data_IF_790853148483
#
_entry.id   IF_790853148483
#
_cell.length_a   1.000
_cell.length_b   1.000
_cell.length_c   1.000
_cell.angle_alpha   90.00
_cell.angle_beta   90.00
_cell.angle_gamma   90.00
#
_symmetry.space_group_name_H-M   'P 1'
#
loop_
_entity.id
_entity.type
_entity.pdbx_description
1 polymer ?
#
# COMPACT_ATOMS: atom_id res chain seq x y z
N UNK A 1 -19.05 13.50 -43.74
CA UNK A 1 -17.90 12.75 -42.68
C UNK A 1 -16.65 13.03 -43.22
N UNK A 2 -15.92 13.36 -41.95
CA UNK A 2 -14.79 13.54 -42.36
C UNK A 2 -13.66 12.20 -42.03
N UNK A 3 -12.66 11.88 -42.27
CA UNK A 3 -11.77 10.49 -42.50
C UNK A 3 -11.19 10.38 -41.30
N UNK A 4 -11.36 8.91 -41.02
CA UNK A 4 -10.29 8.94 -39.62
C UNK A 4 -9.13 8.68 -39.71
N UNK A 5 -8.34 9.82 -39.94
CA UNK A 5 -6.46 10.24 -39.37
C UNK A 5 -6.47 10.12 -38.25
N UNK A 6 -5.05 9.23 -38.10
CA UNK A 6 -4.38 9.33 -37.24
C UNK A 6 -2.95 10.19 -37.34
N UNK A 7 -2.65 11.24 -36.10
CA UNK A 7 -1.54 11.68 -35.94
C UNK A 7 -0.34 11.03 -35.39
N UNK A 8 0.80 11.19 -35.92
CA UNK A 8 2.16 10.95 -34.89
C UNK A 8 1.93 11.62 -33.53
N UNK A 9 2.66 11.53 -32.19
CA UNK A 9 2.82 12.87 -31.43
C UNK A 9 3.11 13.70 -31.31
N UNK A 10 2.30 14.62 -30.88
CA UNK A 10 2.97 16.43 -31.30
C UNK A 10 3.02 16.85 -29.90
N UNK A 11 4.45 17.34 -29.53
CA UNK A 11 4.44 17.85 -28.91
C UNK A 11 3.95 19.04 -28.26
N UNK A 12 3.31 19.66 -28.68
CA UNK A 12 2.40 20.76 -28.51
C UNK A 12 1.12 20.77 -27.90
N UNK A 13 0.77 19.35 -27.79
CA UNK A 13 -0.83 19.07 -27.13
C UNK A 13 -0.66 19.36 -25.99
N UNK A 14 -0.18 18.92 -25.31
CA UNK A 14 0.45 19.19 -23.69
C UNK A 14 -0.10 21.33 -23.24
N UNK A 15 0.98 21.84 -24.32
CA UNK A 15 0.91 23.15 -24.02
C UNK A 15 -0.54 23.83 -24.80
N UNK A 16 -1.65 23.05 -25.88
CA UNK A 16 -2.75 23.38 -25.66
C UNK A 16 -3.88 23.24 -24.83
N UNK A 17 -3.36 21.50 -24.11
CA UNK A 17 -4.41 21.25 -23.23
C UNK A 17 -4.36 22.38 -22.24
N UNK A 18 -3.08 22.98 -21.56
CA UNK A 18 -2.55 23.99 -20.77
C UNK A 18 -3.11 25.57 -20.64
N UNK A 19 -3.43 25.79 -22.29
CA UNK A 19 -3.47 26.77 -22.35
C UNK A 19 -5.25 27.28 -22.38
N UNK A 20 -5.81 26.01 -23.08
CA UNK A 20 -7.68 25.97 -22.85
C UNK A 20 -7.96 25.59 -21.63
N UNK A 21 -7.12 24.69 -20.85
CA UNK A 21 -7.61 24.66 -19.40
C UNK A 21 -7.54 25.84 -18.37
N UNK A 22 -6.44 26.69 -18.92
CA UNK A 22 -6.37 28.50 -17.88
C UNK A 22 -7.59 28.99 -18.72
N UNK A 23 -8.05 28.89 -19.93
CA UNK A 23 -9.46 29.50 -20.33
C UNK A 23 -10.59 29.36 -19.29
N UNK A 24 -10.72 27.74 -19.39
CA UNK A 24 -12.05 26.94 -18.82
C UNK A 24 -11.95 27.57 -17.21
N UNK A 25 -10.72 27.55 -16.54
CA UNK A 25 -10.69 28.29 -14.87
C UNK A 25 -10.74 29.52 -15.03
N UNK A 26 -10.45 30.49 -15.89
CA UNK A 26 -10.65 32.05 -15.52
C UNK A 26 -12.15 31.87 -16.00
N UNK A 27 -12.96 31.56 -17.19
CA UNK A 27 -14.17 31.75 -16.72
C UNK A 27 -15.08 31.10 -15.70
N UNK A 28 -14.94 30.06 -15.36
CA UNK A 28 -15.86 29.46 -14.36
C UNK A 28 -15.38 29.71 -12.78
N UNK A 29 -16.11 30.79 -12.13
CA UNK A 29 -15.93 31.66 -11.11
C UNK A 29 -17.11 30.93 -9.83
N UNK A 30 -17.78 30.36 -9.63
CA UNK A 30 -18.81 29.77 -9.05
C UNK A 30 -18.67 28.98 -8.20
N UNK A 31 -17.63 27.75 -8.79
CA UNK A 31 -18.01 26.48 -8.41
C UNK A 31 -16.14 25.82 -8.81
N UNK A 32 -16.50 24.65 -7.74
CA UNK A 32 -14.32 23.93 -7.98
C UNK A 32 -14.79 23.25 -8.71
N UNK A 33 -14.05 23.27 -9.30
CA UNK A 33 -13.50 22.30 -10.40
C UNK A 33 -12.03 21.79 -10.57
N UNK A 34 -12.11 20.57 -11.00
CA UNK A 34 -10.55 19.72 -11.36
C UNK A 34 -10.71 19.61 -13.00
N UNK A 35 -9.52 19.78 -13.39
CA UNK A 35 -9.37 19.89 -15.13
C UNK A 35 -7.84 18.89 -15.33
N UNK A 36 -8.47 17.98 -16.20
CA UNK A 36 -7.56 17.03 -16.21
C UNK A 36 -7.12 16.70 -17.61
N UNK A 37 -6.05 16.17 -18.31
CA UNK A 37 -5.61 15.93 -19.83
C UNK A 37 -5.71 14.59 -19.44
N UNK A 38 -6.71 13.76 -20.56
CA UNK A 38 -7.04 12.42 -20.31
C UNK A 38 -7.12 12.29 -22.01
N UNK A 39 -7.20 10.70 -22.21
CA UNK A 39 -7.16 10.40 -23.39
C UNK A 39 -5.81 10.19 -24.03
N UNK A 40 -5.86 9.88 -25.33
CA UNK A 40 -4.22 9.65 -25.76
C UNK A 40 -3.36 10.64 -26.32
N UNK A 41 -4.04 11.75 -26.55
CA UNK A 41 -3.33 12.54 -26.50
C UNK A 41 -2.71 13.57 -25.27
N UNK A 42 -2.99 12.88 -24.26
CA UNK A 42 -2.28 13.17 -22.73
C UNK A 42 -1.07 12.25 -22.50
N UNK A 43 -0.91 11.15 -23.33
CA UNK A 43 0.33 10.35 -23.19
C UNK A 43 1.37 10.23 -23.85
N UNK A 44 2.44 10.78 -23.69
CA UNK A 44 3.98 11.05 -24.70
C UNK A 44 4.09 10.02 -25.83
N UNK A 45 4.49 10.40 -26.90
CA UNK A 45 4.85 9.19 -28.19
C UNK A 45 3.51 8.37 -28.70
N UNK A 46 2.44 8.92 -28.00
CA UNK A 46 1.28 8.25 -28.88
C UNK A 46 0.46 9.02 -29.67
N UNK A 47 0.29 7.84 -30.56
CA UNK A 47 0.13 8.00 -32.03
C UNK A 47 -1.43 8.49 -31.45
N UNK A 48 -2.47 9.91 -32.58
CA UNK A 48 -3.93 9.88 -31.98
C UNK A 48 -4.77 10.78 -33.44
N UNK A 49 -6.06 10.69 -33.10
CA UNK A 49 -6.47 11.69 -33.88
C UNK A 49 -5.94 13.40 -33.03
N UNK A 50 -5.93 14.14 -33.90
CA UNK A 50 -5.30 15.61 -33.15
C UNK A 50 -6.87 16.51 -32.51
N UNK A 51 -7.40 15.39 -31.66
CA UNK A 51 -7.79 16.32 -30.79
C UNK A 51 -7.12 16.30 -29.41
N UNK A 52 -8.06 16.99 -28.32
CA UNK A 52 -7.53 17.27 -27.06
C UNK A 52 -8.95 16.93 -26.10
N UNK A 53 -8.57 15.75 -25.50
CA UNK A 53 -9.58 15.31 -24.58
C UNK A 53 -9.50 15.86 -23.24
N UNK A 54 -10.23 16.74 -22.41
CA UNK A 54 -10.45 16.93 -21.44
C UNK A 54 -11.87 16.80 -20.43
N UNK A 55 -10.96 16.03 -19.32
CA UNK A 55 -11.99 15.78 -18.10
C UNK A 55 -12.29 16.76 -16.85
N UNK A 56 -13.38 17.43 -17.12
CA UNK A 56 -13.58 18.22 -15.65
C UNK A 56 -14.36 17.29 -14.77
N UNK A 57 -13.89 17.44 -13.17
CA UNK A 57 -14.72 16.81 -12.34
C UNK A 57 -15.09 17.91 -11.44
N UNK A 58 -16.71 18.06 -11.26
CA UNK A 58 -17.42 19.22 -10.82
C UNK A 58 -18.01 18.73 -9.41
N UNK A 59 -17.51 19.33 -8.43
CA UNK A 59 -17.62 19.24 -6.80
C UNK A 59 -18.72 19.02 -6.27
N UNK A 60 -19.50 19.97 -6.44
CA UNK A 60 -20.71 20.37 -6.92
C UNK A 60 -22.26 20.11 -8.53
N UNK A 61 -22.72 19.27 -8.39
CA UNK A 61 -23.64 19.05 -9.50
C UNK A 61 -24.42 19.43 -9.19
N UNK A 62 -24.78 20.34 -8.45
CA UNK A 62 -26.45 21.31 -8.72
C UNK A 62 -25.49 22.49 -9.60
N UNK A 63 -24.53 22.97 -9.66
CA UNK A 63 -23.95 23.73 -10.55
C UNK A 63 -23.85 23.67 -12.26
N UNK A 64 -24.18 22.40 -12.60
CA UNK A 64 -23.64 22.22 -13.84
C UNK A 64 -24.16 22.67 -14.80
N UNK A 65 -25.67 23.06 -14.81
CA UNK A 65 -25.98 24.22 -16.06
C UNK A 65 -25.76 25.45 -16.25
N UNK A 66 -25.07 25.90 -15.08
CA UNK A 66 -24.02 27.39 -14.90
C UNK A 66 -22.79 26.77 -15.64
N UNK A 67 -22.00 25.97 -15.51
CA UNK A 67 -21.05 25.03 -15.64
C UNK A 67 -20.99 25.13 -17.72
N UNK A 68 -21.89 24.36 -18.00
CA UNK A 68 -22.20 24.26 -19.35
C UNK A 68 -22.48 25.90 -19.88
N UNK A 69 -23.25 25.97 -20.24
CA UNK A 69 -23.58 27.89 -20.24
C UNK A 69 -22.04 28.59 -20.02
N UNK A 70 -21.11 28.55 -18.98
CA UNK A 70 -20.01 29.16 -19.47
C UNK A 70 -18.77 28.40 -20.55
N UNK A 71 -19.16 27.03 -20.39
CA UNK A 71 -18.53 26.51 -21.48
C UNK A 71 -19.02 26.82 -22.93
N UNK A 72 -20.56 26.89 -23.28
CA UNK A 72 -20.84 28.11 -24.70
C UNK A 72 -20.09 28.91 -24.58
N UNK A 73 -20.41 30.28 -23.71
CA UNK A 73 -19.88 31.22 -24.02
C UNK A 73 -18.17 30.88 -24.62
N UNK A 74 -17.26 30.19 -24.36
CA UNK A 74 -16.14 29.61 -24.34
C UNK A 74 -16.35 28.66 -25.98
N UNK A 75 -17.26 28.52 -26.52
CA UNK A 75 -17.54 28.71 -28.11
C UNK A 75 -17.59 26.60 -27.87
N UNK A 76 -18.12 26.19 -27.21
CA UNK A 76 -18.41 24.48 -26.69
C UNK A 76 -19.88 24.24 -26.86
N UNK A 77 -19.84 23.28 -27.84
CA UNK A 77 -21.48 22.75 -27.97
C UNK A 77 -21.74 21.41 -27.36
N UNK A 78 -22.75 21.20 -26.62
CA UNK A 78 -23.61 20.36 -26.03
C UNK A 78 -23.75 18.96 -26.99
N UNK A 79 -22.67 17.90 -27.09
CA UNK A 79 -23.21 16.83 -28.16
C UNK A 79 -23.46 15.61 -27.15
N UNK A 80 -23.76 15.43 -26.33
CA UNK A 80 -24.42 14.17 -25.28
C UNK A 80 -24.72 14.81 -24.06
N UNK A 81 -25.83 14.72 -23.55
CA UNK A 81 -26.45 14.80 -22.12
C UNK A 81 -26.97 13.54 -21.45
N UNK A 82 -26.37 12.85 -20.47
CA UNK A 82 -26.82 11.33 -20.06
C UNK A 82 -27.24 11.54 -18.47
N UNK A 83 -28.50 11.59 -17.98
CA UNK A 83 -29.69 11.97 -17.15
C UNK A 83 -28.87 10.48 -16.42
N UNK A 84 -29.21 9.66 -16.37
CA UNK A 84 -28.96 7.88 -16.08
C UNK A 84 -27.58 7.88 -15.51
N UNK A 85 -26.90 8.51 -16.13
CA UNK A 85 -25.19 8.48 -15.69
C UNK A 85 -24.57 10.19 -15.83
N UNK A 86 -24.80 10.25 -14.28
CA UNK A 86 -24.78 11.90 -14.64
C UNK A 86 -23.54 12.84 -15.34
N UNK A 87 -23.21 12.74 -16.92
CA UNK A 87 -22.34 13.18 -17.50
C UNK A 87 -22.87 14.16 -18.81
N UNK A 88 -21.75 15.21 -18.82
CA UNK A 88 -21.97 15.80 -20.44
C UNK A 88 -21.07 15.80 -21.26
N UNK A 89 -21.04 15.49 -22.34
CA UNK A 89 -19.94 15.37 -23.41
C UNK A 89 -20.19 16.88 -24.17
N UNK A 90 -19.18 17.21 -24.50
CA UNK A 90 -18.99 18.50 -24.85
C UNK A 90 -18.07 18.64 -26.19
N UNK A 91 -18.34 19.12 -27.29
CA UNK A 91 -17.24 19.45 -27.98
C UNK A 91 -17.21 21.13 -28.80
N UNK A 92 -15.47 21.39 -29.32
CA UNK A 92 -15.39 22.67 -29.72
C UNK A 92 -14.31 22.49 -30.96
N UNK A 93 -14.66 22.34 -32.42
CA UNK A 93 -13.99 22.21 -33.06
C UNK A 93 -13.62 23.70 -33.76
N UNK A 94 -12.57 23.53 -34.65
CA UNK A 94 -11.92 24.73 -35.40
C UNK A 94 -11.75 24.20 -36.60
N UNK A 95 -12.07 25.24 -37.76
CA UNK A 95 -11.87 25.16 -39.21
C UNK A 95 -10.22 24.92 -39.51
N UNK A 96 -9.33 24.72 -38.81
CA UNK A 96 -8.09 24.62 -39.43
C UNK A 96 -7.82 23.00 -38.47
N UNK A 97 -8.74 22.10 -37.94
CA UNK A 97 -8.13 21.07 -37.08
C UNK A 97 -7.53 21.46 -35.60
N UNK A 98 -6.04 22.63 -35.86
CA UNK A 98 -5.94 23.11 -34.95
C UNK A 98 -6.43 23.54 -33.35
N UNK A 99 -6.62 22.80 -32.19
CA UNK A 99 -7.24 23.28 -31.24
C UNK A 99 -8.76 22.38 -31.25
N UNK A 100 -8.67 21.63 -31.80
CA UNK A 100 -10.27 20.76 -31.97
C UNK A 100 -10.24 20.15 -30.05
N UNK A 101 -11.08 20.37 -29.44
CA UNK A 101 -11.54 19.99 -27.65
C UNK A 101 -12.62 19.01 -27.77
N UNK A 102 -12.44 17.80 -26.70
CA UNK A 102 -13.88 17.29 -26.21
C UNK A 102 -13.73 17.49 -24.72
N UNK A 103 -14.71 17.66 -23.78
CA UNK A 103 -14.83 18.06 -23.38
C UNK A 103 -16.27 17.12 -22.26
N UNK A 104 -15.26 16.15 -21.19
CA UNK A 104 -16.07 15.41 -20.21
C UNK A 104 -16.57 15.88 -18.79
N UNK A 105 -17.57 16.05 -18.74
CA UNK A 105 -17.98 16.48 -17.25
C UNK A 105 -18.31 15.15 -16.40
N UNK A 106 -18.18 15.43 -15.28
CA UNK A 106 -18.77 13.53 -14.35
C UNK A 106 -18.63 14.61 -12.66
N UNK A 107 -18.91 13.84 -12.16
CA UNK A 107 -18.86 13.96 -10.01
C UNK A 107 -17.24 13.21 -10.04
N UNK A 108 -16.96 13.92 -9.07
CA UNK A 108 -14.98 13.22 -9.08
C UNK A 108 -15.43 12.13 -8.87
N UNK A 109 -15.80 11.63 -8.23
CA UNK A 109 -16.41 10.21 -7.62
C UNK A 109 -17.10 9.10 -8.89
N UNK A 110 -17.41 9.42 -9.98
CA UNK A 110 -18.05 8.71 -10.97
C UNK A 110 -17.15 8.02 -11.62
N UNK A 111 -17.49 6.43 -12.06
CA UNK A 111 -16.39 5.25 -12.97
C UNK A 111 -15.76 6.01 -13.81
N UNK A 112 -16.92 7.10 -15.06
CA UNK A 112 -16.39 7.28 -15.82
C UNK A 112 -15.37 8.21 -15.85
N UNK A 113 -15.11 9.06 -15.29
CA UNK A 113 -14.04 10.02 -15.16
C UNK A 113 -12.99 9.14 -14.32
N UNK A 114 -12.88 8.08 -13.38
CA UNK A 114 -11.90 7.49 -13.10
C UNK A 114 -11.36 6.57 -14.26
N UNK A 115 -12.45 5.73 -14.31
CA UNK A 115 -11.76 5.28 -15.81
C UNK A 115 -10.72 5.98 -17.18
N UNK A 116 -11.15 7.12 -17.53
CA UNK A 116 -10.37 8.20 -18.45
C UNK A 116 -8.98 8.13 -17.68
N UNK A 117 -9.08 8.42 -16.29
CA UNK A 117 -7.85 8.77 -15.56
C UNK A 117 -6.85 7.77 -15.49
N UNK A 118 -7.40 6.23 -15.36
CA UNK A 118 -6.95 4.71 -15.16
C UNK A 118 -5.90 4.91 -16.47
N UNK A 119 -6.72 4.38 -17.72
CA UNK A 119 -6.33 4.72 -18.82
C UNK A 119 -5.48 4.98 -19.55
N UNK A 120 -5.51 6.12 -18.69
CA UNK A 120 -4.25 7.17 -19.31
C UNK A 120 -3.02 6.72 -18.54
N UNK A 121 -3.19 6.48 -17.42
CA UNK A 121 -1.79 6.09 -16.44
C UNK A 121 -1.67 4.62 -17.25
N UNK A 122 -2.09 3.54 -17.42
CA UNK A 122 -1.98 2.14 -17.87
C UNK A 122 -1.02 2.24 -19.37
N UNK A 123 -1.31 3.80 -20.58
CA UNK A 123 -0.88 3.71 -21.60
C UNK A 123 0.38 4.56 -21.07
N UNK A 124 0.76 5.21 -20.31
CA UNK A 124 2.11 6.10 -19.95
C UNK A 124 2.71 5.07 -19.26
N UNK A 125 2.41 4.02 -18.28
CA UNK A 125 3.15 3.39 -17.83
C UNK A 125 3.81 1.85 -18.39
N UNK A 126 3.27 1.10 -19.15
CA UNK A 126 3.48 0.36 -20.14
C UNK A 126 3.85 0.50 -21.65
N UNK A 127 4.88 0.74 -22.01
CA UNK A 127 5.00 0.97 -23.51
C UNK A 127 4.60 0.07 -24.19
N UNK A 128 4.75 -1.59 -23.91
CA UNK A 128 4.04 -2.89 -25.04
C UNK A 128 2.43 -2.83 -24.84
N UNK A 129 1.78 -2.08 -23.96
CA UNK A 129 0.35 -1.94 -23.46
C UNK A 129 -0.08 -0.33 -24.70
N UNK A 130 0.87 0.36 -24.67
CA UNK A 130 0.69 1.30 -25.82
C UNK A 130 0.77 1.40 -26.71
N UNK A 131 1.78 0.21 -27.25
CA UNK A 131 1.67 -0.14 -28.68
C UNK A 131 1.03 -0.55 -29.08
N UNK A 132 -0.08 -1.73 -28.52
CA UNK A 132 -0.77 -2.54 -28.56
C UNK A 132 -2.27 -1.69 -28.82
N UNK A 133 -2.47 -0.75 -28.19
CA UNK A 133 -3.40 0.16 -28.60
C UNK A 133 -3.31 1.00 -29.76
N UNK A 134 -2.09 1.85 -29.86
CA UNK A 134 -1.86 2.05 -31.56
C UNK A 134 -2.07 1.36 -32.39
N UNK A 135 -1.58 -0.06 -32.24
CA UNK A 135 -1.73 -0.77 -33.33
C UNK A 135 -3.23 -1.31 -33.83
N UNK A 136 -4.03 -1.47 -32.80
CA UNK A 136 -5.32 -1.64 -32.28
C UNK A 136 -5.81 -0.28 -32.90
N UNK A 137 -5.79 1.30 -33.31
CA UNK A 137 -6.64 2.44 -33.16
C UNK A 137 -5.79 2.50 -35.28
N UNK A 138 -4.97 1.79 -35.36
CA UNK A 138 -4.46 2.00 -36.72
C UNK A 138 -5.52 1.27 -37.76
N UNK A 139 -5.78 0.13 -36.86
CA UNK A 139 -6.75 -0.97 -37.55
C UNK A 139 -7.87 -0.81 -37.59
N UNK A 140 -8.32 -0.27 -36.66
CA UNK A 140 -9.92 0.66 -36.51
C UNK A 140 -10.04 1.61 -37.36
N UNK A 141 -8.72 2.59 -37.49
CA UNK A 141 -8.96 3.75 -38.48
C UNK A 141 -9.48 3.19 -39.95
N UNK A 142 -8.50 2.33 -40.59
CA UNK A 142 -8.50 1.63 -42.00
C UNK A 142 -9.77 0.88 -42.07
N UNK A 143 -10.44 0.35 -41.35
CA UNK A 143 -11.69 -0.53 -41.29
C UNK A 143 -12.48 0.10 -41.42
N UNK A 144 -12.65 1.33 -40.41
CA UNK A 144 -14.03 1.96 -40.23
C UNK A 144 -13.72 3.38 -40.85
N UNK A 145 -12.98 3.80 -42.00
CA UNK A 145 -12.45 4.92 -42.24
C UNK A 145 -13.37 6.14 -42.13
N UNK A 146 -14.60 5.72 -42.61
CA UNK A 146 -15.56 6.62 -42.35
C UNK A 146 -16.94 7.16 -41.38
N UNK A 147 -16.35 6.18 -40.67
CA UNK A 147 -17.55 5.52 -39.51
C UNK A 147 -17.08 5.84 -37.89
N UNK A 148 -17.24 6.59 -37.70
CA UNK A 148 -16.66 7.08 -36.20
C UNK A 148 -17.40 6.66 -35.37
N UNK A 149 -18.59 5.52 -35.26
CA UNK A 149 -19.59 5.14 -34.11
C UNK A 149 -18.54 3.58 -34.04
N UNK A 150 -18.59 2.92 -35.22
CA UNK A 150 -17.71 1.90 -35.54
C UNK A 150 -16.14 1.86 -34.88
N UNK A 151 -15.70 2.73 -34.93
CA UNK A 151 -14.40 2.71 -34.84
C UNK A 151 -14.26 3.53 -33.14
N UNK A 152 -15.65 4.04 -32.58
CA UNK A 152 -15.51 4.10 -30.99
C UNK A 152 -15.80 2.91 -30.52
N UNK A 153 -17.08 2.02 -31.20
CA UNK A 153 -17.27 0.53 -30.38
C UNK A 153 -16.10 -0.24 -30.73
N UNK A 154 -14.90 -0.67 -31.70
CA UNK A 154 -14.34 -1.30 -31.80
C UNK A 154 -12.88 -0.86 -30.62
N UNK A 155 -12.89 0.35 -30.04
CA UNK A 155 -11.91 0.34 -29.11
C UNK A 155 -12.85 -0.36 -27.64
N UNK A 156 -13.53 0.17 -27.35
CA UNK A 156 -14.41 -0.10 -26.15
C UNK A 156 -14.08 -1.64 -25.53
N UNK A 157 -13.96 -2.75 -26.36
CA UNK A 157 -13.76 -3.87 -25.80
C UNK A 157 -12.48 -4.01 -25.37
N UNK A 158 -11.55 -3.37 -25.97
CA UNK A 158 -9.86 -3.00 -25.58
C UNK A 158 -9.77 -2.34 -24.30
N UNK A 159 -10.61 -1.60 -24.30
CA UNK A 159 -10.42 -0.40 -22.80
C UNK A 159 -11.08 -1.09 -21.46
N UNK A 160 -12.29 -1.97 -21.84
CA UNK A 160 -12.56 -2.17 -21.00
C UNK A 160 -12.37 -3.45 -20.39
N UNK A 161 -11.25 -4.44 -21.39
CA UNK A 161 -10.75 -5.37 -20.99
C UNK A 161 -9.48 -4.99 -19.75
N UNK A 162 -8.97 -3.95 -20.60
CA UNK A 162 -7.65 -3.52 -19.51
C UNK A 162 -8.06 -3.40 -18.21
N UNK A 163 -9.36 -2.20 -18.03
CA UNK A 163 -9.70 -1.16 -16.61
C UNK A 163 -10.40 -2.77 -15.63
N UNK A 164 -10.89 -4.23 -16.57
CA UNK A 164 -11.17 -4.74 -15.40
C UNK A 164 -9.72 -5.96 -15.20
N UNK A 165 -8.88 -6.00 -15.30
CA UNK A 165 -7.66 -6.54 -15.34
C UNK A 165 -6.56 -5.68 -14.54
N UNK A 166 -6.89 -4.65 -14.55
CA UNK A 166 -6.52 -3.04 -13.42
C UNK A 166 -7.22 -3.55 -12.01
N UNK A 167 -8.82 -3.38 -12.45
CA UNK A 167 -9.35 -3.13 -10.90
C UNK A 167 -8.83 -4.76 -10.46
N UNK A 168 -9.00 -5.83 -11.13
CA UNK A 168 -8.25 -7.12 -10.61
C UNK A 168 -6.73 -7.71 -10.54
N UNK A 169 -5.67 -6.40 -11.26
CA UNK A 169 -5.02 -6.30 -9.99
C UNK A 169 -4.61 -5.43 -9.08
N UNK A 170 -5.56 -4.00 -8.80
CA UNK A 170 -5.34 -3.41 -7.44
C UNK A 170 -6.48 -3.73 -6.70
N UNK A 171 -7.23 -4.51 -6.52
CA UNK A 171 -8.75 -4.92 -5.68
C UNK A 171 -7.78 -5.46 -4.57
N UNK A 172 -8.81 -5.28 -3.18
CA UNK A 172 -8.41 -5.81 -1.74
C UNK A 172 -8.08 -6.89 -1.64
N UNK A 173 -8.46 -7.71 -2.54
CA UNK A 173 -8.14 -9.09 -2.23
C UNK A 173 -6.78 -9.48 -2.69
N UNK A 174 -6.22 -8.51 -4.02
CA UNK A 174 -4.94 -8.96 -4.21
C UNK A 174 -3.98 -8.02 -3.18
N UNK A 175 -4.18 -6.71 -2.85
CA UNK A 175 -3.72 -6.15 -2.18
C UNK A 175 -3.83 -7.02 -0.10
N UNK A 176 -4.50 -7.19 0.35
CA UNK A 176 -4.59 -8.46 1.01
C UNK A 176 -3.35 -9.69 1.10
N UNK A 177 -3.81 -10.33 -0.43
CA UNK A 177 -2.60 -11.05 -0.64
C UNK A 177 -1.01 -10.69 -0.78
N UNK A 178 -0.79 -9.87 -0.76
CA UNK A 178 0.33 -8.74 -1.16
C UNK A 178 0.57 -8.21 0.52
N UNK A 179 0.23 -7.90 1.24
CA UNK A 179 0.32 -7.37 2.98
C UNK A 179 0.72 -8.66 3.24
N UNK A 180 -0.15 -9.91 3.36
CA UNK A 180 0.19 -11.06 4.04
C UNK A 180 1.34 -12.06 3.75
N UNK A 181 1.79 -11.43 2.13
CA UNK A 181 2.88 -12.53 1.58
C UNK A 181 4.43 -11.39 1.68
N UNK A 182 3.92 -10.31 2.36
CA UNK A 182 5.85 -9.34 2.45
C UNK A 182 5.54 -9.43 3.54
N UNK A 183 4.26 -9.07 4.81
CA UNK A 183 4.62 -9.79 6.09
C UNK A 183 5.32 -11.23 6.55
N UNK A 184 4.67 -11.98 5.84
CA UNK A 184 5.72 -13.33 5.99
C UNK A 184 6.92 -13.21 5.73
N UNK A 185 7.43 -12.70 4.36
CA UNK A 185 8.60 -12.52 4.03
C UNK A 185 9.81 -11.32 4.86
N UNK A 186 9.21 -10.64 5.35
CA UNK A 186 9.85 -9.34 6.67
C UNK A 186 10.06 -10.75 8.45
N UNK A 187 8.84 -11.53 8.39
CA UNK A 187 8.65 -12.32 9.37
C UNK A 187 10.25 -13.56 9.14
N UNK A 188 10.18 -13.97 8.19
CA UNK A 188 11.80 -15.16 7.91
C UNK A 188 13.28 -14.27 7.91
N UNK A 189 12.83 -13.14 7.23
CA UNK A 189 14.46 -12.41 7.72
C UNK A 189 14.33 -12.03 9.14
N UNK A 190 13.58 -11.53 10.09
CA UNK A 190 13.41 -11.16 11.41
C UNK A 190 14.18 -12.42 11.80
N UNK A 191 14.37 -13.89 11.02
CA UNK A 191 15.04 -15.00 11.96
C UNK A 191 16.16 -15.09 11.47
N UNK A 192 16.17 -14.87 10.38
CA UNK A 192 17.79 -15.09 9.74
C UNK A 192 18.88 -13.79 10.56
N UNK A 193 18.32 -13.05 10.88
CA UNK A 193 18.97 -11.76 11.57
C UNK A 193 19.31 -12.10 12.95
N UNK A 194 18.08 -12.71 13.89
CA UNK A 194 18.34 -13.16 15.12
C UNK A 194 19.18 -14.37 15.27
N UNK A 195 19.45 -14.95 14.07
CA UNK A 195 20.42 -16.36 14.12
C UNK A 195 21.67 -15.40 14.06
N UNK A 196 22.00 -14.69 12.51
CA UNK A 196 23.03 -14.30 12.21
C UNK A 196 24.03 -13.32 13.54
N UNK A 197 23.38 -12.75 14.35
CA UNK A 197 23.35 -11.84 15.56
C UNK A 197 24.06 -13.48 16.88
N UNK A 198 23.04 -14.15 17.18
CA UNK A 198 23.43 -15.15 17.61
C UNK A 198 24.93 -15.77 17.50
N UNK A 199 25.00 -15.82 16.52
CA UNK A 199 26.17 -16.46 15.60
C UNK A 199 27.31 -15.36 16.03
N UNK A 200 27.40 -13.96 15.87
CA UNK A 200 28.48 -13.25 15.99
C UNK A 200 29.03 -13.20 17.38
N UNK A 201 27.63 -13.35 18.17
CA UNK A 201 27.65 -13.29 19.78
C UNK A 201 28.24 -14.57 20.08
N UNK A 202 28.14 -16.09 20.07
CA UNK A 202 29.03 -16.85 20.09
C UNK A 202 30.36 -16.80 19.49
N UNK A 203 30.83 -16.17 18.46
CA UNK A 203 32.02 -15.79 17.87
C UNK A 203 32.74 -15.21 19.13
N UNK A 204 32.11 -14.04 19.29
CA UNK A 204 32.81 -13.04 20.36
C UNK A 204 33.07 -13.46 21.80
N UNK A 205 32.06 -14.25 21.85
CA UNK A 205 32.43 -15.22 23.57
C UNK A 205 33.58 -16.10 23.58
N UNK A 206 33.68 -16.85 22.47
CA UNK A 206 34.60 -18.04 22.08
C UNK A 206 35.80 -17.21 21.59
N UNK A 207 36.21 -16.05 21.08
CA UNK A 207 37.55 -15.34 20.64
C UNK A 207 38.22 -15.63 22.06
N UNK A 208 37.59 -15.41 23.19
CA UNK A 208 38.66 -14.40 24.32
C UNK A 208 39.37 -15.85 24.69
N UNK A 209 38.54 -17.21 24.29
CA UNK A 209 39.82 -18.37 25.14
C UNK A 209 40.67 -18.94 24.27
N UNK A 210 40.70 -17.98 23.02
CA UNK A 210 42.06 -18.01 21.77
C UNK A 210 43.39 -17.32 22.10
N UNK A 211 44.46 -17.81 22.35
CA UNK A 211 45.74 -17.27 22.34
C UNK A 211 46.14 -17.33 21.06
N UNK A 212 46.04 -18.20 19.82
CA UNK A 212 46.40 -17.52 18.74
C UNK A 212 46.17 -16.82 17.51
N UNK A 213 46.78 -15.75 17.63
CA UNK A 213 46.74 -14.19 16.67
C UNK A 213 46.01 -15.06 15.34
N UNK A 214 46.34 -16.27 14.51
CA UNK A 214 45.75 -16.23 13.58
C UNK A 214 44.15 -16.72 13.43
N UNK A 215 43.83 -17.45 14.34
CA UNK A 215 42.65 -17.68 14.89
C UNK A 215 41.59 -16.48 15.21
N UNK A 216 42.49 -15.40 15.66
CA UNK A 216 41.68 -14.39 16.62
C UNK A 216 41.26 -13.56 15.39
N UNK A 217 42.15 -13.21 14.43
CA UNK A 217 42.21 -12.29 13.18
C UNK A 217 41.25 -13.62 11.83
N UNK A 218 41.34 -14.39 12.13
CA UNK A 218 40.44 -15.05 11.23
C UNK A 218 38.86 -15.32 11.71
N UNK A 219 38.30 -15.15 13.34
CA UNK A 219 37.06 -14.87 13.65
C UNK A 219 36.56 -13.43 13.85
N UNK A 220 37.51 -12.61 13.93
CA UNK A 220 36.82 -11.15 13.47
C UNK A 220 36.61 -10.82 11.42
N UNK A 221 37.49 -11.39 10.78
CA UNK A 221 37.30 -11.61 9.53
C UNK A 221 35.49 -11.84 10.00
N UNK A 222 35.41 -12.78 9.96
CA UNK A 222 34.36 -14.06 9.62
C UNK A 222 33.17 -13.20 10.70
N UNK A 223 33.13 -12.94 11.81
CA UNK A 223 32.20 -11.48 12.56
C UNK A 223 31.74 -10.45 11.92
N UNK A 224 33.03 -9.95 11.10
CA UNK A 224 32.77 -8.81 10.26
C UNK A 224 31.90 -9.24 9.05
N UNK A 225 31.79 -9.79 8.06
CA UNK A 225 31.27 -11.22 7.21
C UNK A 225 29.54 -11.12 7.72
N UNK A 226 29.61 -11.58 8.88
CA UNK A 226 28.00 -11.47 9.32
C UNK A 226 27.50 -10.55 9.53
N UNK A 227 28.00 -9.55 10.07
CA UNK A 227 28.11 -8.24 10.31
C UNK A 227 27.44 -7.31 9.05
N UNK A 228 28.13 -7.81 7.74
CA UNK A 228 27.47 -7.04 6.66
C UNK A 228 26.04 -7.86 6.43
N UNK A 229 26.56 -9.01 6.67
CA UNK A 229 25.41 -10.31 6.00
C UNK A 229 23.95 -9.52 7.15
N UNK A 230 24.19 -9.38 8.08
CA UNK A 230 23.26 -9.02 9.01
C UNK A 230 22.68 -7.37 8.34
N UNK A 231 23.36 -6.53 7.94
CA UNK A 231 23.08 -5.17 7.86
C UNK A 231 22.08 -6.00 6.36
N UNK A 232 21.96 -6.25 5.25
CA UNK A 232 21.54 -6.99 4.49
C UNK A 232 20.27 -7.15 4.30
N UNK A 233 19.96 -8.30 5.46
CA UNK A 233 18.76 -8.93 5.98
C UNK A 233 18.49 -7.65 6.45
N UNK A 234 18.40 -6.78 7.10
CA UNK A 234 17.97 -5.79 7.85
C UNK A 234 17.36 -4.81 6.74
N UNK A 235 18.20 -4.46 6.14
CA UNK A 235 17.47 -3.86 4.81
C UNK A 235 16.01 -4.52 4.10
N UNK A 236 16.64 -5.52 3.73
CA UNK A 236 15.53 -6.59 3.33
C UNK A 236 14.32 -6.72 3.93
N UNK A 237 14.54 -6.53 4.96
CA UNK A 237 13.23 -7.19 6.47
C UNK A 237 12.49 -5.87 5.96
N UNK A 238 13.57 -4.23 6.23
CA UNK A 238 12.44 -3.45 6.40
C UNK A 238 12.03 -2.88 5.01
N UNK A 239 12.34 -3.16 3.56
CA UNK A 239 11.38 -3.35 2.70
C UNK A 239 10.33 -4.00 2.61
N UNK A 240 10.11 -5.06 2.83
CA UNK A 240 9.15 -6.34 2.40
C UNK A 240 7.84 -5.63 3.57
N UNK A 241 8.61 -5.38 5.05
CA UNK A 241 7.56 -4.87 6.02
C UNK A 241 7.48 -3.09 5.92
N UNK A 242 7.53 -2.42 4.82
CA UNK A 242 6.91 -1.40 4.42
C UNK A 242 6.28 -1.57 3.23
N UNK A 243 6.54 -2.41 2.70
CA UNK A 243 5.13 -2.34 1.46
C UNK A 243 4.34 -2.96 1.87
N UNK A 244 4.24 -3.97 2.72
CA UNK A 244 2.99 -5.04 3.70
C UNK A 244 1.79 -4.12 4.19
N UNK A 245 2.56 -2.60 5.18
CA UNK A 245 2.30 -2.11 5.89
C UNK A 245 1.72 -0.68 4.64
N UNK A 246 2.01 -0.43 3.97
CA UNK A 246 1.51 0.15 2.91
C UNK A 246 0.53 -0.60 2.04
N UNK A 247 0.47 -1.84 1.71
CA UNK A 247 -0.76 -2.61 1.52
C UNK A 247 -2.01 -2.22 2.57
N UNK A 248 -1.54 -2.48 3.46
CA UNK A 248 -2.52 -2.43 4.81
C UNK A 248 -3.37 -1.14 4.68
N UNK A 249 -2.45 -0.03 4.65
CA UNK A 249 -2.96 1.43 4.19
C UNK A 249 -4.28 1.49 3.28
N UNK A 250 -3.94 1.47 2.60
CA UNK A 250 -4.80 1.29 1.32
C UNK A 250 -5.44 0.43 0.99
N UNK A 251 -5.73 -1.00 1.43
CA UNK A 251 -7.29 -1.35 1.84
C UNK A 251 -7.56 -0.47 3.15
N UNK A 252 -7.92 -0.39 4.31
CA UNK A 252 -8.03 0.77 5.41
C UNK A 252 -8.60 1.72 3.98
N UNK A 253 -8.55 1.89 3.03
CA UNK A 253 -8.63 3.08 2.58
C UNK A 253 -9.96 3.30 1.50
N UNK A 254 -9.53 1.68 1.03
CA UNK A 254 -10.65 0.89 -0.22
C UNK A 254 -11.50 0.59 0.42
N UNK A 255 -11.07 -0.47 1.35
CA UNK A 255 -12.90 -0.87 2.09
C UNK A 255 -13.34 -0.31 2.83
N UNK A 256 -12.63 0.12 3.96
CA UNK A 256 -13.18 1.22 4.99
C UNK A 256 -14.06 2.36 4.22
N UNK A 257 -13.20 3.27 3.39
CA UNK A 257 -13.99 4.86 3.03
C UNK A 257 -14.38 4.40 1.79
N UNK A 258 -14.44 3.72 0.67
CA UNK A 258 -14.32 3.26 -0.89
C UNK A 258 -13.16 5.05 -1.67
N UNK A 259 -12.10 5.14 -0.62
CA UNK A 259 -11.48 6.18 -1.21
C UNK A 259 -10.10 5.20 -1.96
N UNK A 260 -10.18 5.30 -3.48
CA UNK A 260 -9.19 4.71 -4.28
C UNK A 260 -7.77 5.79 -4.42
N UNK A 261 -6.92 5.35 -4.00
CA UNK A 261 -5.82 5.98 -4.78
C UNK A 261 -5.80 6.14 -6.06
N UNK A 262 -5.22 7.65 -6.43
CA UNK A 262 -5.05 7.40 -7.97
C UNK A 262 -3.94 6.76 -8.79
N UNK A 263 -4.15 6.45 -10.23
CA UNK A 263 -3.41 5.53 -10.63
C UNK A 263 -1.91 5.13 -10.56
N UNK A 264 -1.18 7.07 -10.55
CA UNK A 264 0.22 6.71 -10.44
C UNK A 264 0.66 6.54 -8.92
N UNK A 265 -0.63 6.38 -7.76
CA UNK A 265 0.11 6.14 -6.43
C UNK A 265 -0.51 4.35 -6.88
N UNK A 266 -1.43 4.00 -7.34
CA UNK A 266 -1.45 2.36 -7.59
C UNK A 266 0.14 2.19 -8.13
N UNK A 267 0.59 2.23 -9.00
CA UNK A 267 1.61 1.88 -9.95
C UNK A 267 2.65 2.20 -8.66
N UNK A 268 2.89 2.78 -7.68
CA UNK A 268 3.85 3.43 -6.86
C UNK A 268 3.80 1.83 -5.46
N UNK A 269 2.44 1.85 -5.36
CA UNK A 269 2.07 0.92 -3.82
C UNK A 269 2.93 -0.48 -4.96
N UNK A 270 2.32 -0.62 -6.14
CA UNK A 270 2.98 -1.76 -6.45
C UNK A 270 4.16 -2.05 -7.00
N UNK A 271 4.84 -1.10 -7.04
CA UNK A 271 6.31 -1.35 -7.65
C UNK A 271 7.12 -1.85 -6.56
N UNK A 272 6.45 -1.72 -4.87
CA UNK A 272 7.18 -1.74 -3.94
C UNK A 272 7.05 -3.61 -3.80
N UNK A 273 6.01 -4.19 -4.10
CA UNK A 273 5.82 -5.32 -3.54
C UNK A 273 7.22 -5.89 -4.47
N UNK A 274 7.42 -6.81 -3.70
CA UNK A 274 8.93 -7.97 -3.76
C UNK A 274 8.48 -9.33 -4.48
N UNK A 275 7.13 -9.89 -3.36
CA UNK A 275 7.09 -10.97 -3.43
C UNK A 275 6.03 -11.32 -4.37
N UNK A 276 6.04 -12.20 -5.43
CA UNK A 276 5.10 -12.72 -6.60
C UNK A 276 3.78 -13.81 -5.83
N UNK A 277 2.10 -13.12 -5.72
CA UNK A 277 1.34 -13.94 -5.86
C UNK A 277 0.95 -15.07 -6.55
N UNK A 278 0.37 -16.07 -5.83
CA UNK A 278 0.16 -17.34 -6.57
C UNK A 278 -1.17 -17.62 -5.77
N UNK A 279 -2.46 -18.56 -7.01
CA UNK A 279 -3.41 -18.89 -6.03
C UNK A 279 -3.15 -19.81 -4.97
N UNK A 280 -1.99 -20.03 -4.05
CA UNK A 280 -2.61 -20.24 -2.55
C UNK A 280 -2.13 -19.38 -1.82
N UNK A 281 -1.44 -18.18 -1.86
CA UNK A 281 -1.42 -16.87 -1.44
C UNK A 281 -2.76 -16.03 -1.07
N UNK A 282 -3.67 -16.37 -2.17
CA UNK A 282 -4.51 -15.64 -2.34
C UNK A 282 -5.62 -15.53 -1.23
N UNK A 283 -5.82 -13.87 -0.59
CA UNK A 283 -6.93 -13.99 0.01
C UNK A 283 -7.62 -13.32 -0.20
N UNK A 284 -9.05 -13.33 0.52
CA UNK A 284 -10.16 -12.49 0.29
C UNK A 284 -10.54 -12.03 1.12
N UNK A 285 -11.49 -10.64 0.67
CA UNK A 285 -11.48 -9.55 2.33
C UNK A 285 -12.28 -10.40 3.34
N UNK A 286 -13.54 -10.93 2.65
CA UNK A 286 -14.47 -11.85 3.28
C UNK A 286 -13.44 -12.59 4.07
N UNK A 287 -12.69 -13.28 4.25
CA UNK A 287 -11.69 -14.28 5.38
C UNK A 287 -10.93 -13.40 5.78
N UNK A 288 -11.04 -12.13 5.94
CA UNK A 288 -9.50 -11.01 6.21
C UNK A 288 -10.71 -10.40 7.68
N UNK A 289 -11.52 -9.61 7.23
CA UNK A 289 -12.61 -8.91 8.10
C UNK A 289 -13.95 -9.27 8.52
N UNK A 290 -14.74 -9.15 9.37
CA UNK A 290 -15.97 -9.55 10.28
C UNK A 290 -16.71 -8.67 9.93
N UNK A 291 -16.15 -7.74 9.26
CA UNK A 291 -17.43 -6.88 9.04
C UNK A 291 -17.78 -7.05 7.55
N UNK A 292 -19.10 -6.30 7.29
CA UNK A 292 -19.82 -6.41 6.20
C UNK A 292 -20.51 -5.26 6.21
N UNK A 293 -20.56 -4.32 6.81
CA UNK A 293 -20.92 -2.87 6.87
C UNK A 293 -20.67 -2.15 5.42
N UNK A 294 -21.41 -1.39 4.85
CA UNK A 294 -21.02 -0.60 3.65
C UNK A 294 -19.81 0.29 4.23
N UNK A 295 -18.68 0.20 2.82
CA UNK A 295 -18.25 1.65 3.21
C UNK A 295 -18.44 2.93 3.59
N UNK A 296 -17.59 3.13 4.91
CA UNK A 296 -18.41 4.11 6.13
C UNK A 296 -17.15 4.43 7.13
N UNK A 297 -17.10 5.61 7.54
CA UNK A 297 -16.36 5.93 9.16
C UNK A 297 -16.79 4.68 10.28
N UNK A 298 -17.93 4.01 10.13
CA UNK A 298 -18.25 2.85 10.91
C UNK A 298 -17.49 1.77 10.68
N UNK A 299 -17.64 1.25 9.03
CA UNK A 299 -17.22 0.00 8.32
C UNK A 299 -15.42 0.14 8.72
N UNK A 300 -14.92 1.29 8.50
CA UNK A 300 -13.56 1.64 8.75
C UNK A 300 -13.03 1.16 10.33
N UNK A 301 -13.62 2.04 11.23
CA UNK A 301 -13.46 2.06 12.42
C UNK A 301 -13.48 0.47 13.12
N UNK A 302 -14.43 -0.32 12.60
CA UNK A 302 -14.91 -1.67 12.41
C UNK A 302 -13.48 -2.51 11.86
N UNK A 303 -13.31 -2.37 11.02
CA UNK A 303 -11.52 -2.97 10.39
C UNK A 303 -10.54 -2.65 10.99
N UNK A 304 -9.92 -1.62 12.06
CA UNK A 304 -9.34 -1.02 12.69
C UNK A 304 -9.46 -2.12 14.19
N UNK A 305 -10.74 -1.95 14.51
CA UNK A 305 -11.11 -2.77 16.00
C UNK A 305 -10.87 -4.25 15.82
N UNK A 306 -10.84 -4.73 14.96
CA UNK A 306 -10.41 -6.18 14.50
C UNK A 306 -8.83 -6.24 14.48
N UNK A 307 -8.69 -5.44 13.28
CA UNK A 307 -7.28 -5.35 13.31
C UNK A 307 -6.22 -5.58 14.45
N UNK A 308 -6.60 -4.05 15.02
CA UNK A 308 -5.91 -3.98 16.91
C UNK A 308 -5.76 -4.78 17.83
N UNK A 309 -7.27 -5.59 18.25
CA UNK A 309 -7.66 -6.46 18.79
C UNK A 309 -6.47 -7.87 18.55
N UNK A 310 -6.26 -8.15 17.12
CA UNK A 310 -5.85 -8.99 16.81
C UNK A 310 -4.52 -9.31 16.92
N UNK A 311 -3.57 -7.89 16.57
CA UNK A 311 -2.35 -7.56 16.63
C UNK A 311 -1.76 -7.31 17.87
N UNK A 312 -2.68 -6.29 18.93
CA UNK A 312 -2.53 -6.53 20.39
C UNK A 312 -2.15 -7.84 20.76
N UNK A 313 -3.02 -9.06 20.31
CA UNK A 313 -2.40 -9.90 21.05
C UNK A 313 -1.36 -10.79 20.65
N UNK A 314 -1.09 -10.64 19.62
CA UNK A 314 0.08 -11.22 18.97
C UNK A 314 1.49 -10.35 19.73
N UNK A 315 1.12 -8.94 19.71
CA UNK A 315 1.84 -8.30 20.33
C UNK A 315 2.67 -9.12 21.91
N UNK A 316 1.01 -8.91 22.57
CA UNK A 316 1.51 -9.31 23.72
C UNK A 316 1.87 -10.85 24.12
N UNK A 317 1.62 -12.08 23.19
CA UNK A 317 2.39 -13.28 23.23
C UNK A 317 3.82 -13.04 22.53
N UNK A 318 4.17 -12.10 21.70
CA UNK A 318 5.51 -12.02 21.50
C UNK A 318 6.23 -11.73 22.84
N UNK A 319 6.14 -10.33 23.31
CA UNK A 319 6.43 -10.11 24.68
C UNK A 319 7.40 -10.94 25.49
N UNK A 320 5.90 -12.09 25.96
CA UNK A 320 6.22 -13.13 26.87
C UNK A 320 6.82 -14.21 25.87
N UNK A 321 7.05 -14.64 24.98
CA UNK A 321 8.20 -15.60 24.02
C UNK A 321 9.73 -14.79 24.27
N UNK A 322 9.92 -13.31 24.27
CA UNK A 322 11.06 -12.79 24.40
C UNK A 322 11.69 -13.03 25.75
N UNK A 323 10.37 -12.79 26.70
CA UNK A 323 10.88 -12.59 28.37
C UNK A 323 11.44 -14.10 28.45
N UNK A 324 10.60 -15.36 27.91
CA UNK A 324 11.50 -16.62 28.46
C UNK A 324 12.42 -16.88 27.91
N UNK A 325 12.51 -16.27 26.59
CA UNK A 325 14.03 -16.27 25.68
C UNK A 325 15.12 -15.68 26.79
N UNK A 326 15.00 -14.74 26.68
CA UNK A 326 15.60 -13.80 28.11
C UNK A 326 16.06 -14.45 28.46
N UNK A 327 15.00 -15.14 29.87
CA UNK A 327 15.22 -15.34 31.22
C UNK A 327 16.18 -16.52 31.10
N UNK A 328 15.77 -17.21 29.77
CA UNK A 328 16.48 -18.46 29.48
C UNK A 328 18.26 -18.48 29.70
N UNK A 329 18.41 -17.25 28.59
CA UNK A 329 19.56 -17.35 28.10
C UNK A 329 20.60 -16.45 29.35
N UNK A 330 19.77 -15.58 30.21
CA UNK A 330 20.46 -15.29 31.59
C UNK A 330 20.70 -16.40 32.32
N UNK A 331 19.96 -16.84 32.59
CA UNK A 331 19.90 -18.64 33.38
C UNK A 331 21.12 -19.29 32.75
N UNK A 332 21.40 -19.37 31.59
CA UNK A 332 22.34 -20.11 30.60
C UNK A 332 23.99 -19.67 31.05
N UNK A 333 23.56 -18.70 30.93
CA UNK A 333 24.44 -17.64 31.09
C UNK A 333 25.23 -17.60 32.37
N UNK A 334 24.29 -17.95 33.61
CA UNK A 334 25.18 -17.67 35.15
C UNK A 334 25.57 -19.28 35.28
N UNK A 335 24.69 -20.38 34.95
CA UNK A 335 24.76 -21.75 35.07
C UNK A 335 26.55 -21.95 34.43
N UNK A 336 26.47 -21.42 33.36
CA UNK A 336 28.16 -21.47 32.34
C UNK A 336 29.15 -21.38 33.21
N UNK A 337 28.79 -19.82 33.58
CA UNK A 337 30.06 -19.28 34.61
C UNK A 337 29.99 -19.45 35.70
N UNK A 338 28.97 -19.67 36.63
CA UNK A 338 29.11 -20.96 37.54
C UNK A 338 30.08 -21.92 37.61
N UNK A 339 29.96 -23.01 36.69
CA UNK A 339 30.58 -24.24 36.34
C UNK A 339 31.90 -23.88 35.83
N UNK A 340 32.44 -22.88 35.29
CA UNK A 340 33.45 -22.21 35.18
C UNK A 340 34.35 -21.94 36.32
N UNK A 341 33.70 -20.86 36.75
CA UNK A 341 34.88 -20.56 37.83
C UNK A 341 34.98 -21.84 38.91
N UNK A 342 34.08 -22.61 39.19
CA UNK A 342 34.85 -24.03 39.77
C UNK A 342 35.60 -25.02 39.34
N UNK A 343 35.63 -24.88 38.18
CA UNK A 343 36.79 -25.75 37.28
C UNK A 343 38.03 -24.81 36.49
N UNK A 344 38.52 -23.53 37.00
CA UNK A 344 39.27 -22.77 36.28
C UNK A 344 40.30 -22.25 37.26
N UNK A 345 41.66 -22.04 36.55
CA UNK A 345 42.83 -21.31 36.93
C UNK A 345 42.72 -20.19 37.41
N UNK A 346 43.44 -19.22 38.04
CA UNK A 346 43.38 -17.72 38.34
C UNK A 346 43.74 -16.64 36.95
N UNK A 347 44.25 -17.37 35.98
CA UNK A 347 44.53 -16.90 34.80
C UNK A 347 43.07 -16.79 33.66
N UNK A 348 42.84 -17.82 34.32
CA UNK A 348 41.11 -18.49 33.01
C UNK A 348 40.19 -17.85 33.50
N UNK A 349 40.43 -17.59 34.75
CA UNK A 349 38.91 -16.46 35.56
C UNK A 349 38.54 -14.98 35.04
N UNK A 350 40.03 -14.62 34.39
CA UNK A 350 40.29 -13.19 33.69
C UNK A 350 39.44 -13.82 32.20
N UNK A 351 39.86 -14.47 31.48
CA UNK A 351 39.48 -15.08 30.21
C UNK A 351 37.69 -15.10 30.35
N UNK A 352 37.32 -16.08 31.12
CA UNK A 352 35.55 -16.04 31.92
C UNK A 352 34.84 -14.49 31.91
N UNK A 353 35.67 -13.87 33.22
CA UNK A 353 35.42 -12.26 32.90
C UNK A 353 34.96 -11.52 31.69
N UNK A 354 36.06 -11.66 30.77
CA UNK A 354 35.57 -10.83 29.52
C UNK A 354 35.11 -11.71 28.93
N UNK A 355 34.45 -13.12 28.85
CA UNK A 355 33.57 -13.65 27.67
C UNK A 355 32.36 -13.51 28.18
N UNK A 356 32.14 -12.92 29.83
CA UNK A 356 30.61 -12.17 30.04
C UNK A 356 30.81 -11.05 29.91
N UNK A 357 31.67 -10.06 29.82
CA UNK A 357 31.19 -9.06 29.21
C UNK A 357 30.84 -8.76 27.93
N UNK A 358 31.42 -9.79 27.14
CA UNK A 358 31.19 -9.61 25.86
C UNK A 358 29.62 -10.36 25.72
N UNK A 359 29.56 -10.68 26.29
CA UNK A 359 27.95 -12.01 26.47
C UNK A 359 26.72 -11.21 26.83
N UNK A 360 26.96 -9.95 28.07
CA UNK A 360 26.15 -9.11 28.86
C UNK A 360 26.26 -8.42 27.49
N UNK A 361 27.61 -7.54 27.63
CA UNK A 361 27.17 -6.50 25.74
C UNK A 361 26.17 -7.10 24.96
N UNK A 362 26.33 -8.02 24.63
CA UNK A 362 24.94 -9.20 23.79
C UNK A 362 23.62 -8.54 24.03
N UNK A 363 23.28 -9.30 25.16
CA UNK A 363 22.15 -9.34 25.81
C UNK A 363 21.39 -7.79 25.59
N UNK A 364 22.41 -6.73 26.14
CA UNK A 364 22.29 -5.50 25.87
C UNK A 364 21.79 -4.76 24.20
N UNK A 365 23.00 -5.08 23.61
CA UNK A 365 23.38 -4.67 22.42
C UNK A 365 22.92 -5.22 21.03
N UNK A 366 21.92 -6.43 21.34
CA UNK A 366 21.42 -7.74 20.51
C UNK A 366 19.92 -7.29 20.30
N UNK A 367 19.42 -5.97 20.22
CA UNK A 367 17.91 -6.12 19.99
C UNK A 367 17.28 -6.86 20.98
N UNK A 368 17.92 -7.41 21.72
CA UNK A 368 16.71 -8.42 22.17
C UNK A 368 15.86 -7.58 23.10
N UNK A 369 16.56 -7.38 24.29
CA UNK A 369 15.95 -5.92 25.35
C UNK A 369 15.30 -5.20 24.77
N UNK A 370 15.47 -4.43 23.51
CA UNK A 370 15.25 -3.48 22.77
C UNK A 370 13.64 -3.84 22.06
N UNK A 371 13.67 -5.15 21.76
CA UNK A 371 12.76 -5.68 20.69
C UNK A 371 11.55 -6.11 21.88
N UNK A 372 12.17 -6.63 23.14
CA UNK A 372 11.05 -7.18 24.15
C UNK A 372 10.24 -6.05 24.39
N UNK A 373 11.09 -4.53 24.72
CA UNK A 373 10.38 -3.37 25.37
C UNK A 373 9.36 -2.83 24.01
N UNK A 374 10.00 -3.56 22.75
CA UNK A 374 9.45 -2.69 21.49
C UNK A 374 7.95 -3.63 21.59
N UNK A 375 7.66 -4.61 21.80
CA UNK A 375 6.84 -5.37 21.67
C UNK A 375 5.70 -5.40 23.29
N UNK A 376 6.40 -4.91 24.07
CA UNK A 376 6.09 -4.20 25.20
C UNK A 376 4.45 -2.93 25.07
N UNK A 377 5.81 -1.57 24.30
CA UNK A 377 5.46 -0.45 24.24
C UNK A 377 4.27 -0.89 22.96
N UNK A 378 4.44 -1.40 22.10
CA UNK A 378 3.44 -1.85 20.35
C UNK A 378 2.06 -2.32 20.80
N UNK A 379 1.99 -3.36 21.70
CA UNK A 379 0.67 -3.91 22.58
C UNK A 379 0.12 -3.10 23.30
N UNK A 380 0.76 -1.85 23.94
CA UNK A 380 -0.27 -0.81 24.85
C UNK A 380 -0.31 0.07 23.89
N UNK A 381 0.25 0.49 22.96
CA UNK A 381 -0.28 1.65 21.90
C UNK A 381 -1.38 0.96 20.85
N UNK A 382 -1.29 -0.02 20.74
CA UNK A 382 -2.44 -0.76 19.89
C UNK A 382 -3.82 -1.27 20.83
N UNK A 383 -3.59 -1.41 22.17
CA UNK A 383 -4.61 -2.00 23.42
C UNK A 383 -5.25 -0.17 23.44
N UNK A 384 -4.53 0.98 23.70
CA UNK A 384 -5.31 1.88 24.22
C UNK A 384 -6.09 2.70 22.25
N UNK A 385 -5.45 2.35 20.71
CA UNK A 385 -6.18 2.51 19.99
C UNK A 385 -7.82 1.33 19.80
N UNK A 386 -7.31 0.29 20.65
CA UNK A 386 -8.45 -0.82 20.60
C UNK A 386 -9.63 -0.11 21.50
N UNK A 387 -9.56 0.35 22.82
CA UNK A 387 -10.22 0.66 23.88
C UNK A 387 -10.89 2.00 23.50
N UNK A 388 -10.52 3.10 22.25
CA UNK A 388 -11.31 3.99 22.17
C UNK A 388 -12.03 3.73 20.71
N UNK A 389 -12.37 2.47 20.16
CA UNK A 389 -13.41 2.24 19.37
C UNK A 389 -14.95 2.39 20.15
N UNK A 390 -15.05 1.90 21.52
CA UNK A 390 -15.82 2.03 21.68
C UNK A 390 -16.82 3.58 21.69
N UNK A 391 -15.73 4.41 22.55
CA UNK A 391 -16.32 5.71 22.44
C UNK A 391 -16.57 6.33 21.57
N UNK A 392 -16.14 5.91 20.09
CA UNK A 392 -16.42 6.77 18.89
C UNK A 392 -17.58 5.74 18.48
N UNK A 393 -17.84 4.46 18.72
CA UNK A 393 -19.38 3.88 18.38
C UNK A 393 -20.02 4.88 19.36
N UNK A 394 -20.34 5.17 20.41
CA UNK A 394 -21.20 5.76 21.02
C UNK A 394 -21.58 7.13 20.79
N UNK A 395 -20.55 7.75 20.05
CA UNK A 395 -20.77 8.98 19.31
C UNK A 395 -20.69 9.01 17.83
N UNK A 396 -21.17 8.09 17.23
CA UNK A 396 -22.01 7.63 15.74
C UNK A 396 -20.96 7.87 14.92
N UNK A 397 -20.14 7.42 15.31
CA UNK A 397 -18.66 7.15 14.34
C UNK A 397 -17.95 8.24 13.56
N UNK A 398 -18.40 9.94 14.36
CA UNK A 398 -17.95 10.92 13.51
C UNK A 398 -16.73 11.15 12.81
N UNK A 399 -16.87 11.24 11.34
CA UNK A 399 -15.25 11.27 10.62
C UNK A 399 -14.31 11.73 10.94
N UNK A 400 -13.59 13.15 11.84
CA UNK A 400 -12.89 13.87 12.68
C UNK A 400 -12.73 12.41 13.37
N UNK A 401 -13.23 11.82 14.34
CA UNK A 401 -12.83 10.71 15.27
C UNK A 401 -12.28 9.41 14.59
N UNK A 402 -12.76 8.77 13.50
CA UNK A 402 -12.46 7.72 12.82
C UNK A 402 -10.98 7.75 12.07
N UNK A 403 -11.21 9.26 11.43
CA UNK A 403 -9.67 9.72 10.83
C UNK A 403 -8.70 9.64 11.83
N UNK A 404 -8.61 10.58 12.62
CA UNK A 404 -7.60 10.23 14.24
C UNK A 404 -7.55 8.92 14.48
N UNK A 405 -8.35 7.65 14.92
CA UNK A 405 -7.86 6.76 15.16
C UNK A 405 -7.55 5.48 14.02
N UNK A 406 -7.96 6.20 13.03
CA UNK A 406 -7.20 5.45 11.99
C UNK A 406 -5.47 6.11 11.71
N UNK A 407 -5.52 7.51 11.86
CA UNK A 407 -3.89 7.75 11.73
C UNK A 407 -2.90 6.93 13.21
N UNK A 408 -3.74 7.25 14.38
CA UNK A 408 -3.03 6.76 15.42
C UNK A 408 -2.38 5.11 15.56
N UNK A 409 -3.45 4.22 14.31
CA UNK A 409 -3.50 3.05 14.41
C UNK A 409 -2.15 2.92 13.33
N UNK A 410 -2.28 3.40 12.39
CA UNK A 410 -0.94 3.59 11.66
C UNK A 410 0.18 3.62 12.39
N UNK A 411 0.51 4.77 13.39
CA UNK A 411 1.56 5.16 14.33
C UNK A 411 2.00 4.16 14.69
N UNK A 412 0.62 3.53 15.31
CA UNK A 412 1.10 2.22 16.63
C UNK A 412 1.71 1.22 15.77
N UNK A 413 1.31 0.72 14.43
CA UNK A 413 1.42 -0.34 13.77
C UNK A 413 3.00 -0.18 13.27
N UNK A 414 3.40 1.07 12.62
CA UNK A 414 4.44 1.47 12.04
C UNK A 414 5.61 1.65 12.67
N UNK A 415 5.51 2.01 14.31
CA UNK A 415 6.36 1.26 15.66
C UNK A 415 6.59 0.04 15.70
N UNK A 416 5.73 -0.82 15.76
CA UNK A 416 5.45 -2.08 16.41
C UNK A 416 6.34 -3.38 15.92
N UNK A 417 7.26 -3.77 16.09
CA UNK A 417 8.14 -4.74 15.13
C UNK A 417 7.38 -5.68 14.97
N UNK A 418 8.04 -6.50 13.89
CA UNK A 418 7.58 -7.85 13.31
C UNK A 418 7.11 -8.44 14.29
N UNK A 419 5.61 -9.12 14.67
CA UNK A 419 5.59 -10.74 14.84
C UNK A 419 6.71 -11.61 15.15
N UNK A 420 6.61 -11.74 16.57
CA UNK A 420 7.69 -13.09 16.47
C UNK A 420 6.98 -14.36 14.99
N UNK A 421 7.80 -14.89 14.15
CA UNK A 421 7.23 -15.48 13.58
C UNK A 421 6.68 -17.40 14.11
N UNK A 422 5.69 -17.94 13.74
CA UNK A 422 4.88 -18.35 14.15
C UNK A 422 3.75 -18.86 15.19
N UNK A 423 4.26 -17.14 16.04
CA UNK A 423 2.84 -16.96 16.85
C UNK A 423 1.98 -16.85 16.47
N UNK A 424 1.32 -16.60 15.35
CA UNK A 424 0.16 -16.32 14.75
C UNK A 424 -0.38 -17.49 14.61
N UNK A 425 0.59 -18.95 14.34
CA UNK A 425 0.06 -19.76 13.71
C UNK A 425 -0.02 -20.82 14.76
N UNK A 426 0.55 -20.95 15.95
CA UNK A 426 0.23 -21.79 17.34
C UNK A 426 -1.09 -20.56 17.94
N UNK A 427 -1.27 -19.32 17.83
CA UNK A 427 -2.40 -18.55 18.89
C UNK A 427 -3.37 -18.23 17.84
N UNK A 428 -3.48 -18.86 16.64
CA UNK A 428 -4.91 -18.66 15.31
C UNK A 428 -5.74 -18.86 16.57
N UNK A 429 -5.92 -20.02 16.55
CA UNK A 429 -7.02 -21.12 16.91
C UNK A 429 -7.87 -20.51 18.25
N UNK A 430 -6.57 -20.54 19.24
CA UNK A 430 -7.70 -19.45 20.57
C UNK A 430 -7.83 -18.15 19.81
N UNK A 431 -7.58 -17.42 19.28
CA UNK A 431 -7.71 -16.00 18.87
C UNK A 431 -8.37 -15.92 18.39
N UNK A 432 -9.02 -16.57 17.18
CA UNK A 432 -10.08 -17.02 16.21
C UNK A 432 -11.59 -17.17 17.78
N UNK A 433 -11.09 -17.89 18.78
CA UNK A 433 -12.38 -18.33 19.58
C UNK A 433 -12.47 -17.03 20.65
N UNK A 434 -11.61 -16.41 20.62
CA UNK A 434 -11.63 -15.25 21.34
C UNK A 434 -12.28 -14.04 20.85
N UNK A 435 -11.63 -13.69 19.64
CA UNK A 435 -12.79 -12.97 18.68
C UNK A 435 -14.04 -13.11 18.69
N UNK A 436 -14.38 -14.39 18.27
CA UNK A 436 -16.00 -14.71 18.54
C UNK A 436 -16.94 -14.47 19.50
N UNK A 437 -16.10 -14.62 20.46
CA UNK A 437 -16.83 -14.69 21.95
C UNK A 437 -16.72 -12.96 22.13
N UNK A 438 -15.76 -12.10 21.77
CA UNK A 438 -15.94 -10.93 22.03
C UNK A 438 -16.83 -10.46 21.29
N UNK A 439 -16.76 -11.17 19.88
CA UNK A 439 -18.06 -10.10 18.34
C UNK A 439 -19.58 -10.62 19.21
N UNK A 440 -19.89 -11.70 19.31
CA UNK A 440 -21.03 -12.28 19.86
C UNK A 440 -21.27 -11.43 21.24
N UNK A 441 -19.96 -11.05 22.20
CA UNK A 441 -20.90 -10.43 23.06
C UNK A 441 -21.14 -8.99 23.11
N UNK A 442 -19.85 -8.27 22.14
CA UNK A 442 -20.47 -7.35 22.06
C UNK A 442 -21.80 -6.82 20.51
N UNK A 443 -22.63 -7.47 20.09
CA UNK A 443 -23.56 -7.64 19.47
C UNK A 443 -24.88 -7.74 20.51
N UNK A 444 -24.66 -8.57 21.28
CA UNK A 444 -25.60 -8.71 22.10
C UNK A 444 -25.90 -7.74 23.32
N UNK A 445 -24.76 -6.32 23.22
CA UNK A 445 -25.03 -5.24 24.22
C UNK A 445 -25.17 -3.91 23.56
N UNK A 446 -25.81 -4.05 21.93
CA UNK A 446 -26.13 -3.40 21.58
C UNK A 446 -27.53 -3.89 20.87
N UNK A 447 -28.08 -4.90 21.37
CA UNK A 447 -29.57 -5.19 21.04
C UNK A 447 -30.35 -4.62 22.35
#
# INVERSE_FOLDING_TARGET
MNKIILSEYNNCWNNQFLEEADKIKSAVKFTAIYIDHVGSTSVEGLSSKPIIDILISLCDWSAIENLVDELKNLGYAVSEKCDEVPRYFLTKYNENNAGNYHIHICEPHHRWGRDMLVFKNELAADNKFSKEYVDLKKKLAQVNSYDIEGYMIGKKGFIEKRLREVDSEFGVNRLLSYQRSESNRAEFLQIYMMIAQLIIAVIAATSVYLNNKIYLFSLAILGFILMLVWLFLSQGQQRHRSAGDQARRVVLLISGLNIMPSAGQNLRISDRFNVTITKKTLRREEDHFSTREAPSYKRLVEMIEESSYWTCYLQKVSAKIMCIILSLLVVTIFIVSGAAIMSLDSNNLISLSRAMIALMIFVISSDSLGLLLAYKNASSAIDEVFNRVEAISVKGYLKSDALLLMTDYNSAIEKAPTTLPFVYKFSRKKLNKKWRIYSEGKLNSTL
#
